data_IF_663512833263
#
_entry.id   IF_663512833263
#
_cell.length_a   1.000
_cell.length_b   1.000
_cell.length_c   1.000
_cell.angle_alpha   90.00
_cell.angle_beta   90.00
_cell.angle_gamma   90.00
#
_symmetry.space_group_name_H-M   'P 1'
#
loop_
_entity.id
_entity.type
_entity.pdbx_description
1 polymer ?
#
# COMPACT_ATOMS: atom_id res chain seq x y z
N UNK A 1 -6.58 -2.97 -18.10
CA UNK A 1 -5.75 -2.21 -17.86
C UNK A 1 -5.54 -1.38 -16.39
N UNK A 2 -5.23 -0.79 -15.60
CA UNK A 2 -4.99 -0.48 -14.20
C UNK A 2 -4.61 0.54 -14.70
N UNK A 3 -5.42 1.95 -14.36
CA UNK A 3 -5.19 3.32 -14.63
C UNK A 3 -4.41 3.85 -13.24
N UNK A 4 -4.32 2.95 -12.57
CA UNK A 4 -3.57 3.46 -11.60
C UNK A 4 -1.57 3.87 -11.38
N UNK A 5 -1.52 5.37 -11.22
CA UNK A 5 -0.26 6.04 -10.99
C UNK A 5 0.41 5.73 -9.56
N UNK A 6 -0.46 5.51 -8.91
CA UNK A 6 0.01 5.47 -7.50
C UNK A 6 -0.21 4.31 -6.79
N UNK A 7 0.27 3.51 -5.78
CA UNK A 7 0.31 2.33 -4.92
C UNK A 7 0.08 3.16 -3.88
N UNK A 8 -0.95 3.14 -2.81
CA UNK A 8 -0.89 3.76 -1.24
C UNK A 8 -0.52 2.81 -0.20
N UNK A 9 0.57 2.68 0.08
CA UNK A 9 0.94 1.97 1.49
C UNK A 9 -0.39 2.32 2.79
N UNK A 10 0.29 1.28 3.94
CA UNK A 10 -0.44 0.95 5.48
C UNK A 10 -0.38 2.54 5.87
N UNK A 11 0.61 2.86 6.21
CA UNK A 11 0.56 4.55 7.03
C UNK A 11 -0.62 5.19 6.47
N UNK A 12 -0.46 5.61 4.80
CA UNK A 12 -0.91 6.19 3.97
C UNK A 12 -2.50 6.51 3.45
N UNK A 13 -2.68 4.95 3.57
CA UNK A 13 -4.45 4.70 3.91
C UNK A 13 -5.15 4.67 5.22
N UNK A 14 -3.94 4.50 6.18
CA UNK A 14 -4.52 4.90 7.81
C UNK A 14 -4.66 6.42 7.52
N UNK A 15 -3.78 7.19 7.41
CA UNK A 15 -3.95 8.56 7.41
C UNK A 15 -5.49 9.08 6.48
N UNK A 16 -5.21 8.47 5.33
CA UNK A 16 -6.32 8.97 4.22
C UNK A 16 -7.90 8.61 5.00
N UNK A 17 -8.27 7.52 5.53
CA UNK A 17 -9.46 6.96 6.24
C UNK A 17 -9.62 7.33 7.28
N UNK A 18 -8.59 8.19 8.30
CA UNK A 18 -9.06 9.18 8.90
C UNK A 18 -9.89 10.32 9.33
N UNK A 19 -10.30 11.02 7.92
CA UNK A 19 -10.64 12.17 7.60
C UNK A 19 -9.18 13.46 7.59
N UNK A 20 -8.10 12.83 7.69
CA UNK A 20 -6.82 13.81 7.44
C UNK A 20 -6.36 13.87 6.14
N UNK A 21 -7.03 13.38 5.08
CA UNK A 21 -6.72 12.85 3.80
C UNK A 21 -6.53 14.97 3.13
N UNK A 22 -7.64 15.52 2.90
CA UNK A 22 -7.37 17.31 2.78
C UNK A 22 -5.86 17.33 2.91
N UNK A 23 -4.91 16.97 4.38
CA UNK A 23 -4.11 18.03 4.49
C UNK A 23 -2.75 16.96 3.45
N UNK A 24 -3.07 16.58 2.38
CA UNK A 24 -2.50 15.42 1.94
C UNK A 24 -2.17 15.45 0.34
N UNK A 25 -3.57 16.33 -0.30
CA UNK A 25 -3.52 17.17 -1.52
C UNK A 25 -3.54 15.89 -2.35
N UNK A 26 -4.02 14.29 -1.63
CA UNK A 26 -4.27 13.38 -2.49
C UNK A 26 -6.08 13.43 -3.36
N UNK A 27 -6.69 14.37 -2.83
CA UNK A 27 -7.97 13.66 -3.24
C UNK A 27 -8.12 13.72 -4.91
N UNK A 28 -7.87 14.57 -5.16
CA UNK A 28 -7.63 14.58 -6.59
C UNK A 28 -7.34 13.14 -7.43
N UNK A 29 -6.40 12.45 -7.06
CA UNK A 29 -5.34 11.44 -7.53
C UNK A 29 -6.56 10.88 -7.33
N UNK A 30 -7.09 9.87 -5.71
CA UNK A 30 -8.50 9.17 -5.31
C UNK A 30 -9.51 9.34 -6.12
N UNK A 31 -10.02 10.88 -6.64
CA UNK A 31 -11.33 11.13 -6.99
C UNK A 31 -11.08 10.58 -8.71
N UNK A 32 -9.95 10.76 -9.02
CA UNK A 32 -9.73 10.68 -10.77
C UNK A 32 -9.25 9.18 -10.69
N UNK A 33 -9.46 8.24 -9.74
CA UNK A 33 -9.15 6.40 -9.59
C UNK A 33 -7.65 5.88 -9.82
N UNK A 34 -6.80 7.26 -9.53
CA UNK A 34 -5.18 6.68 -9.74
C UNK A 34 -4.39 6.06 -8.32
N UNK A 35 -5.03 6.02 -7.55
CA UNK A 35 -4.33 5.30 -6.10
C UNK A 35 -5.14 4.12 -6.25
N UNK A 36 -4.11 3.16 -5.77
CA UNK A 36 -4.37 1.17 -5.61
C UNK A 36 -4.40 0.90 -4.60
N UNK A 37 -4.51 0.32 -3.94
CA UNK A 37 -4.24 -0.86 -3.07
C UNK A 37 -3.44 -2.00 -3.37
N UNK A 38 -3.13 -2.83 -2.36
CA UNK A 38 -2.50 -4.12 -3.19
C UNK A 38 -3.12 -5.09 -2.13
N UNK A 39 -3.06 -6.58 -1.94
CA UNK A 39 -3.46 -7.52 -0.96
C UNK A 39 -2.88 -7.37 0.09
N UNK A 40 -1.39 -7.07 0.30
CA UNK A 40 -0.41 -7.02 1.41
C UNK A 40 -0.66 -5.77 2.53
N UNK A 41 -1.15 -4.53 1.46
CA UNK A 41 -1.46 -3.47 2.00
C UNK A 41 -3.11 -3.58 2.95
N UNK A 42 -3.62 -4.18 2.30
CA UNK A 42 -5.24 -5.14 2.98
C UNK A 42 -5.32 -5.42 4.31
N UNK A 43 -4.00 -6.52 4.09
CA UNK A 43 -4.01 -7.63 5.09
C UNK A 43 -3.29 -6.92 6.15
N UNK A 44 -2.60 -5.88 6.40
CA UNK A 44 -2.01 -5.33 7.39
C UNK A 44 -3.07 -3.91 7.81
N UNK A 45 -3.78 -3.53 7.10
CA UNK A 45 -4.54 -2.12 7.15
C UNK A 45 -5.77 -2.95 8.26
N UNK A 46 -6.22 -4.10 7.81
CA UNK A 46 -7.96 -4.68 8.10
C UNK A 46 -7.07 -5.72 9.70
N UNK A 47 -5.47 -6.10 9.51
CA UNK A 47 -5.26 -6.46 11.20
C UNK A 47 -6.29 -5.41 12.36
N UNK A 48 -6.15 -4.29 12.01
CA UNK A 48 -6.42 -3.09 13.08
C UNK A 48 -8.17 -3.05 13.08
N UNK A 49 -8.71 -4.04 12.20
CA UNK A 49 -10.24 -3.99 12.24
C UNK A 49 -10.86 -4.45 13.45
N UNK A 50 -11.71 -3.68 14.20
CA UNK A 50 -12.11 -4.00 15.76
C UNK A 50 -13.47 -5.02 15.78
N UNK A 51 -14.21 -5.24 14.78
CA UNK A 51 -15.08 -6.41 14.67
C UNK A 51 -15.59 -7.30 13.09
N UNK A 52 -15.75 -7.78 12.71
CA UNK A 52 -16.24 -7.67 11.48
C UNK A 52 -17.15 -7.25 10.81
N UNK A 53 -18.23 -6.39 11.16
CA UNK A 53 -18.78 -5.37 10.86
C UNK A 53 -17.68 -4.15 10.39
N UNK A 54 -16.85 -3.80 11.48
CA UNK A 54 -15.83 -2.43 11.11
C UNK A 54 -15.44 -3.28 10.00
N UNK A 55 -14.76 -4.53 9.97
CA UNK A 55 -14.28 -5.03 8.32
C UNK A 55 -14.73 -4.69 7.38
N UNK A 56 -15.83 -5.37 7.30
CA UNK A 56 -16.66 -5.41 6.14
C UNK A 56 -16.99 -3.80 5.41
N UNK A 57 -17.29 -2.99 6.24
CA UNK A 57 -17.63 -1.58 5.55
C UNK A 57 -15.98 -0.64 5.81
N UNK A 58 -15.00 -1.23 5.72
CA UNK A 58 -13.94 -0.81 5.18
C UNK A 58 -13.24 -1.31 4.45
N UNK A 59 -13.84 -2.83 4.10
CA UNK A 59 -13.46 -3.51 2.58
C UNK A 59 -14.32 -2.35 1.41
N UNK A 60 -15.46 -2.40 1.98
CA UNK A 60 -16.56 -1.47 1.19
C UNK A 60 -15.80 0.33 0.33
N UNK A 61 -16.17 0.47 1.51
CA UNK A 61 -14.98 1.98 1.65
C UNK A 61 -13.53 1.95 0.58
N UNK A 62 -12.75 0.97 1.25
CA UNK A 62 -11.29 0.68 -0.08
C UNK A 62 -12.12 0.72 -1.48
N UNK A 63 -12.85 -0.25 -1.64
CA UNK A 63 -13.01 -0.70 -2.74
C UNK A 63 -13.74 0.42 -3.72
N UNK A 64 -14.49 0.98 -2.85
CA UNK A 64 -15.01 2.54 -3.44
C UNK A 64 -14.13 3.32 -4.05
N UNK A 65 -12.98 3.54 -3.28
CA UNK A 65 -11.83 4.71 -3.58
C UNK A 65 -10.84 4.27 -4.41
N UNK A 66 -10.48 3.17 -4.30
CA UNK A 66 -9.03 2.64 -4.46
C UNK A 66 -8.90 2.05 -5.85
N UNK A 67 -8.08 1.70 -6.75
CA UNK A 67 -8.03 0.51 -7.33
C UNK A 67 -7.46 -0.49 -6.78
N UNK A 68 -6.92 -1.62 -7.37
CA UNK A 68 -6.57 -3.00 -6.71
C UNK A 68 -5.33 -3.17 -7.77
N UNK A 69 -3.93 -3.76 -7.24
CA UNK A 69 -2.80 -4.22 -8.03
C UNK A 69 -2.37 -5.64 -7.10
N UNK A 70 -2.32 -6.31 -8.11
CA UNK A 70 -1.82 -7.69 -7.64
C UNK A 70 -0.55 -7.68 -7.04
N UNK A 71 0.30 -8.69 -5.98
CA UNK A 71 1.58 -8.69 -5.74
C UNK A 71 2.27 -9.96 -6.50
N UNK A 72 3.10 -9.16 -7.22
CA UNK A 72 3.33 -10.56 -7.95
C UNK A 72 4.34 -11.56 -7.37
N UNK A 73 4.63 -12.64 -7.55
CA UNK A 73 5.40 -13.40 -7.22
C UNK A 73 6.87 -12.93 -6.63
N UNK A 74 7.85 -12.51 -7.61
CA UNK A 74 9.01 -11.44 -8.24
C UNK A 74 8.63 -10.41 -6.82
N UNK A 75 8.00 -9.72 -6.63
CA UNK A 75 8.03 -8.76 -5.54
C UNK A 75 8.27 -9.65 -4.32
N UNK A 76 8.26 -10.80 -3.92
CA UNK A 76 8.97 -11.08 -2.70
C UNK A 76 10.48 -11.50 -2.94
N UNK A 77 10.58 -12.52 -4.33
CA UNK A 77 12.19 -11.81 -4.26
C UNK A 77 13.02 -10.67 -4.49
N UNK A 78 12.41 -9.82 -4.97
CA UNK A 78 13.10 -8.29 -4.84
C UNK A 78 13.00 -7.49 -3.48
N UNK A 79 12.03 -7.91 -2.65
CA UNK A 79 12.22 -7.61 -1.06
C UNK A 79 13.35 -8.25 -0.64
N UNK A 80 13.60 -9.33 -0.98
CA UNK A 80 14.77 -10.04 -0.07
C UNK A 80 16.11 -10.01 -0.53
N UNK A 81 15.89 -8.87 -1.79
CA UNK A 81 17.66 -8.49 -2.16
C UNK A 81 17.75 -7.07 -2.10
N UNK A 82 16.58 -6.76 -1.82
CA UNK A 82 16.61 -4.84 -1.14
C UNK A 82 16.74 -4.95 0.12
N UNK A 83 16.16 -6.31 1.07
CA UNK A 83 16.59 -6.21 2.29
C UNK A 83 18.04 -6.74 2.85
N UNK A 84 19.08 -7.91 1.66
CA UNK A 84 20.13 -7.76 1.93
C UNK A 84 21.07 -6.58 1.60
N UNK A 85 20.59 -5.90 0.55
CA UNK A 85 21.23 -4.72 0.18
C UNK A 85 21.25 -3.97 1.88
N UNK A 86 20.08 -3.57 2.78
CA UNK A 86 20.16 -2.72 3.81
C UNK A 86 20.69 -3.44 4.74
N UNK A 87 21.08 -4.80 4.54
CA UNK A 87 22.03 -5.63 5.82
C UNK A 87 23.17 -5.25 5.55
N UNK A 88 23.48 -5.27 4.41
CA UNK A 88 25.07 -5.29 3.62
C UNK A 88 25.49 -3.59 4.19
N UNK A 89 24.31 -2.42 4.65
CA UNK A 89 24.98 -1.05 5.57
C UNK A 89 23.96 -1.23 6.76
N UNK A 90 24.05 -2.37 7.56
CA UNK A 90 23.14 -2.25 8.41
C UNK A 90 21.86 -1.42 9.00
N UNK A 91 20.92 -1.27 7.97
CA UNK A 91 20.38 -0.74 7.73
C UNK A 91 19.08 -1.47 7.82
N UNK A 92 18.91 -2.73 7.67
CA UNK A 92 18.23 -4.02 7.35
C UNK A 92 16.98 -3.78 8.46
N UNK A 93 16.95 -3.04 9.80
CA UNK A 93 15.87 -2.85 10.16
C UNK A 93 14.98 -1.36 9.46
N UNK A 94 15.24 -0.62 8.78
CA UNK A 94 14.52 0.69 8.79
C UNK A 94 13.65 0.44 7.68
N UNK A 95 13.14 -0.90 6.90
CA UNK A 95 11.81 -1.01 6.98
C UNK A 95 11.76 -2.78 6.96
N UNK A 96 10.23 -2.71 7.14
CA UNK A 96 9.41 -3.85 7.89
C UNK A 96 9.42 -4.47 6.67
N UNK A 97 8.89 -6.15 6.86
CA UNK A 97 8.43 -6.75 5.79
C UNK A 97 7.58 -6.68 4.66
N UNK A 98 6.45 -6.02 5.21
CA UNK A 98 5.43 -5.37 4.57
C UNK A 98 5.71 -3.97 3.58
N UNK A 99 6.19 -3.56 4.37
CA UNK A 99 6.85 -2.43 3.60
C UNK A 99 7.86 -2.41 2.45
N UNK A 100 8.81 -3.52 2.39
CA UNK A 100 9.36 -3.65 1.51
C UNK A 100 8.68 -4.98 0.30
N UNK A 101 7.99 -5.87 0.63
CA UNK A 101 7.10 -6.08 -0.44
C UNK A 101 6.28 -5.08 -1.14
N UNK A 102 5.72 -4.08 -0.44
CA UNK A 102 4.83 -2.85 -1.16
C UNK A 102 5.49 -2.41 -2.02
N UNK A 103 6.70 -1.58 -1.35
CA UNK A 103 8.00 -1.04 -2.15
C UNK A 103 8.55 -1.99 -3.41
N UNK A 104 8.59 -3.17 -3.67
CA UNK A 104 9.29 -3.83 -4.42
C UNK A 104 7.67 -3.92 -5.72
N UNK A 105 6.38 -4.23 -5.10
CA UNK A 105 5.17 -4.13 -5.97
C UNK A 105 5.17 -3.03 -6.38
N UNK A 106 5.34 -1.67 -5.63
CA UNK A 106 4.95 -0.54 -6.79
C UNK A 106 6.37 -0.32 -7.95
N UNK A 107 7.59 -0.69 -7.55
CA UNK A 107 8.56 -0.42 -8.61
C UNK A 107 8.13 -1.66 -9.96
N UNK A 108 7.61 -2.74 -9.50
CA UNK A 108 7.33 -3.91 -10.54
C UNK A 108 6.45 -3.02 -10.75
N UNK A 109 5.22 -3.17 -10.95
CA UNK A 109 3.78 -2.36 -11.57
C UNK A 109 4.49 -1.24 -12.42
N UNK A 110 5.30 -0.57 -11.92
CA UNK A 110 5.88 1.13 -12.66
C UNK A 110 4.98 2.21 -12.03
N UNK A 111 4.54 1.94 -10.56
CA UNK A 111 3.51 2.81 -9.71
C UNK A 111 4.68 3.93 -8.28
N UNK A 112 4.07 5.20 -8.35
CA UNK A 112 4.96 5.89 -7.18
C UNK A 112 3.83 5.57 -6.06
N UNK A 113 4.79 5.00 -4.93
CA UNK A 113 4.64 4.63 -3.65
C UNK A 113 4.05 5.89 -2.67
N UNK A 114 3.11 5.60 -2.15
CA UNK A 114 2.53 6.92 -1.66
C UNK A 114 2.91 6.63 0.30
N UNK A 115 3.53 7.24 0.64
CA UNK A 115 3.46 6.94 2.28
C UNK A 115 3.58 8.48 3.27
#
# INVERSE_FOLDING_TARGET
>A
MNAALYLIDTSALARFMRSDAEQHGWDQAAAAGLIATCPITELEFFYSARSAADRARGIEDVRLIFGWVPVDARAYDRASQVQEALTKQGKHRSAGAVDLVVAATAELQGLTLLH
#
